data_IF_971103449793
#
_entry.id   IF_971103449793
#
_cell.length_a   1.000
_cell.length_b   1.000
_cell.length_c   1.000
_cell.angle_alpha   90.00
_cell.angle_beta   90.00
_cell.angle_gamma   90.00
#
_symmetry.space_group_name_H-M   'P 1'
#
loop_
_entity.id
_entity.type
_entity.pdbx_description
1 polymer ?
#
# COMPACT_ATOMS: atom_id res chain seq x y z
N UNK A 1 4.57 -10.91 -2.19
CA UNK A 1 5.18 -10.83 -0.99
C UNK A 1 5.45 -9.34 -0.76
N UNK A 2 5.50 -8.67 0.27
CA UNK A 2 6.31 -7.42 0.52
C UNK A 2 7.67 -7.77 0.29
N UNK A 3 8.05 -6.28 -0.22
CA UNK A 3 9.28 -6.31 -0.56
C UNK A 3 10.09 -5.37 0.84
N UNK A 4 11.46 -5.71 1.22
CA UNK A 4 12.50 -4.96 1.78
C UNK A 4 12.46 -3.81 0.73
N UNK A 5 11.74 -2.43 1.24
CA UNK A 5 12.47 -1.51 0.94
C UNK A 5 13.44 -0.84 1.91
N UNK A 6 14.48 -0.55 1.74
CA UNK A 6 15.68 -0.04 3.00
C UNK A 6 15.00 1.89 3.02
N UNK A 7 15.11 2.11 4.17
CA UNK A 7 14.88 3.72 3.77
C UNK A 7 15.84 4.24 3.39
N UNK A 8 15.65 5.71 2.45
CA UNK A 8 16.01 6.56 1.88
C UNK A 8 16.24 7.59 2.65
N UNK A 9 17.76 7.74 2.89
CA UNK A 9 18.28 9.11 3.47
C UNK A 9 18.22 10.39 3.00
N UNK A 10 18.46 11.25 3.20
CA UNK A 10 18.34 12.36 2.68
C UNK A 10 19.01 12.97 1.88
N UNK A 11 20.44 13.02 2.12
CA UNK A 11 21.62 12.88 1.35
C UNK A 11 21.15 11.93 0.00
N UNK A 12 21.14 10.79 -0.04
CA UNK A 12 20.71 9.77 -1.04
C UNK A 12 19.57 10.39 -1.93
N UNK A 13 18.42 11.01 -1.72
CA UNK A 13 17.05 11.19 -1.82
C UNK A 13 17.27 11.57 -3.48
N UNK A 14 17.12 12.32 -3.72
CA UNK A 14 17.51 12.71 -4.82
C UNK A 14 17.88 11.95 -6.37
N UNK A 15 18.88 11.46 -6.21
CA UNK A 15 19.38 10.20 -6.50
C UNK A 15 18.28 9.08 -6.68
N UNK A 16 18.22 8.87 -5.70
CA UNK A 16 16.84 7.29 -5.38
C UNK A 16 15.61 7.73 -6.43
N UNK A 17 15.11 8.93 -6.10
CA UNK A 17 14.26 9.40 -6.72
C UNK A 17 14.22 9.07 -8.51
N UNK A 18 15.78 9.93 -9.09
CA UNK A 18 15.89 10.08 -9.93
C UNK A 18 15.57 8.33 -10.88
N UNK A 19 16.71 7.24 -10.28
CA UNK A 19 16.72 6.31 -10.36
C UNK A 19 15.22 5.43 -10.60
N UNK A 20 14.49 5.45 -9.55
CA UNK A 20 12.87 5.24 -9.36
C UNK A 20 11.90 5.29 -10.44
N UNK A 21 12.19 6.52 -10.96
CA UNK A 21 11.42 7.33 -11.61
C UNK A 21 11.29 6.65 -13.30
N UNK A 22 12.58 6.30 -13.31
CA UNK A 22 12.90 5.61 -14.31
C UNK A 22 12.51 4.81 -15.22
N UNK A 23 12.49 4.65 -16.70
CA UNK A 23 11.91 3.19 -17.29
C UNK A 23 10.01 3.24 -16.92
N UNK A 24 9.64 4.85 -16.55
CA UNK A 24 8.33 4.80 -16.92
C UNK A 24 7.95 4.20 -15.08
N UNK A 25 8.61 4.71 -14.19
CA UNK A 25 8.58 4.54 -13.00
C UNK A 25 8.37 3.01 -12.34
N UNK A 26 9.17 2.32 -13.39
CA UNK A 26 8.89 0.95 -13.17
C UNK A 26 9.36 0.60 -11.73
N UNK A 27 10.28 0.52 -10.94
CA UNK A 27 10.92 0.30 -9.73
C UNK A 27 9.89 0.88 -8.65
N UNK A 28 9.32 2.31 -8.72
CA UNK A 28 8.27 2.42 -8.22
C UNK A 28 6.95 1.97 -8.29
N UNK A 29 6.77 1.49 -9.40
CA UNK A 29 5.28 0.30 -9.49
C UNK A 29 5.68 -1.24 -8.84
N UNK A 30 6.65 -1.39 -9.18
CA UNK A 30 7.42 -3.16 -8.21
C UNK A 30 6.90 -2.90 -6.65
N UNK A 31 7.62 -1.74 -6.46
CA UNK A 31 7.66 -1.59 -4.86
C UNK A 31 5.53 -1.39 -4.22
N UNK A 32 5.28 -0.41 -5.30
CA UNK A 32 3.56 -0.07 -4.81
C UNK A 32 3.23 -1.66 -4.82
N UNK A 33 3.30 -2.45 -5.95
CA UNK A 33 2.64 -3.69 -6.05
C UNK A 33 3.07 -4.62 -5.16
N UNK A 34 3.77 -4.83 -4.56
CA UNK A 34 4.56 -5.97 -3.46
C UNK A 34 3.76 -5.34 -2.15
N UNK A 35 3.03 -4.46 -1.80
CA UNK A 35 2.28 -3.85 -0.74
C UNK A 35 1.01 -4.61 -0.70
N UNK A 36 0.80 -5.60 0.32
CA UNK A 36 -0.59 -6.33 0.41
C UNK A 36 -1.72 -5.16 0.80
N UNK A 37 -2.68 -5.74 -0.52
CA UNK A 37 -3.61 -4.65 -0.23
C UNK A 37 -4.64 -4.56 1.11
N UNK A 38 -4.44 -6.01 1.60
CA UNK A 38 -5.14 -6.63 2.97
C UNK A 38 -4.37 -7.45 3.42
N UNK A 39 -4.26 -6.74 4.93
CA UNK A 39 -3.61 -7.71 5.70
C UNK A 39 -3.79 -8.87 6.29
N UNK A 40 -4.21 -9.80 6.27
CA UNK A 40 -5.11 -11.14 6.50
C UNK A 40 -5.25 -11.10 8.34
N UNK A 41 -4.03 -10.60 8.50
CA UNK A 41 -4.18 -11.01 9.90
C UNK A 41 -4.84 -9.87 10.98
N UNK A 42 -5.59 -8.89 10.48
CA UNK A 42 -6.56 -8.13 10.79
C UNK A 42 -7.83 -8.76 10.77
N UNK A 43 -8.61 -8.21 11.30
CA UNK A 43 -10.38 -8.82 11.19
C UNK A 43 -11.35 -7.35 10.99
N UNK A 44 -11.79 -7.66 9.55
CA UNK A 44 -12.60 -6.72 9.56
C UNK A 44 -14.52 -7.26 9.88
N UNK A 45 -14.45 -8.27 10.70
CA UNK A 45 -15.49 -8.84 10.95
C UNK A 45 -16.99 -7.67 11.62
N UNK A 46 -16.34 -6.53 12.04
CA UNK A 46 -17.41 -5.71 12.52
C UNK A 46 -17.86 -4.94 11.59
N UNK A 47 -16.73 -4.34 10.73
CA UNK A 47 -17.33 -3.72 9.88
C UNK A 47 -18.36 -4.17 8.92
N UNK A 48 -18.14 -5.89 8.69
CA UNK A 48 -19.17 -6.41 7.82
C UNK A 48 -20.27 -6.83 8.48
N UNK A 49 -20.53 -6.08 9.58
CA UNK A 49 -22.19 -6.83 10.10
C UNK A 49 -23.23 -6.16 9.39
N UNK A 50 -24.39 -6.31 9.53
CA UNK A 50 -25.74 -5.86 8.84
C UNK A 50 -25.84 -4.46 8.94
N UNK A 51 -26.15 -4.38 10.35
CA UNK A 51 -26.23 -2.98 10.79
C UNK A 51 -25.25 -1.70 10.88
N UNK A 52 -23.98 -2.13 10.36
CA UNK A 52 -23.30 -1.26 9.86
C UNK A 52 -22.32 -1.41 8.69
N UNK A 53 -23.45 -1.98 7.36
CA UNK A 53 -23.08 -1.76 6.04
C UNK A 53 -23.72 -0.42 5.59
N UNK A 54 -24.83 -0.16 5.62
CA UNK A 54 -24.85 1.12 5.41
C UNK A 54 -24.16 2.31 5.69
N UNK A 55 -23.19 2.22 6.41
CA UNK A 55 -22.65 3.18 7.24
C UNK A 55 -20.87 3.40 6.33
N UNK A 56 -20.72 2.03 6.00
CA UNK A 56 -19.81 1.98 5.11
C UNK A 56 -19.94 2.38 3.45
N UNK A 57 -19.16 3.29 3.11
CA UNK A 57 -19.19 4.25 1.57
C UNK A 57 -18.84 3.36 0.65
N UNK A 58 -18.00 2.88 0.62
CA UNK A 58 -17.71 1.61 -0.04
C UNK A 58 -17.58 0.03 0.43
N UNK A 59 -17.66 -0.99 -0.31
CA UNK A 59 -18.02 -2.26 0.43
C UNK A 59 -16.13 -3.15 0.35
N UNK A 60 -15.20 -2.08 -0.34
CA UNK A 60 -13.87 -2.90 -0.23
C UNK A 60 -13.06 -2.05 0.55
N UNK A 61 -13.20 -1.19 1.11
CA UNK A 61 -12.78 0.03 1.90
C UNK A 61 -13.19 -0.01 3.36
N UNK A 62 -13.14 -0.94 4.04
CA UNK A 62 -13.11 -1.21 5.24
C UNK A 62 -12.54 -1.43 6.74
N UNK A 63 -13.12 0.02 8.00
CA UNK A 63 -11.89 -0.31 8.86
C UNK A 63 -11.09 -1.80 9.48
#
# INVERSE_FOLDING_TARGET
PLRRVEPIYADGLIDAYKSKIADESRLFMDEFQSIPRIFSNYTIKEAKKPENQSKNRYVDILP
#
